data_IF_137067096690
#
_entry.id   IF_137067096690
#
_cell.length_a   1.000
_cell.length_b   1.000
_cell.length_c   1.000
_cell.angle_alpha   90.00
_cell.angle_beta   90.00
_cell.angle_gamma   90.00
#
_symmetry.space_group_name_H-M   'P 1'
#
loop_
_entity.id
_entity.type
_entity.pdbx_description
1 polymer ?
#
# COMPACT_ATOMS: atom_id res chain seq x y z
N UNK A 1 -19.93 15.09 -54.84
CA UNK A 1 -20.49 14.79 -53.54
C UNK A 1 -19.05 14.20 -52.58
N UNK A 2 -18.67 14.38 -51.68
CA UNK A 2 -17.45 14.34 -50.73
C UNK A 2 -17.41 13.17 -49.94
N UNK A 3 -16.79 12.34 -49.10
CA UNK A 3 -15.30 12.26 -49.96
C UNK A 3 -15.25 10.64 -49.08
N UNK A 4 -14.04 10.60 -49.18
CA UNK A 4 -12.92 9.33 -48.94
C UNK A 4 -12.26 9.91 -47.57
N UNK A 5 -11.68 8.61 -46.50
CA UNK A 5 -11.93 8.98 -44.95
C UNK A 5 -9.99 8.39 -45.32
N UNK A 6 -9.16 9.17 -44.03
CA UNK A 6 -8.15 8.51 -42.89
C UNK A 6 -7.17 9.15 -42.88
N UNK A 7 -7.14 9.02 -41.76
CA UNK A 7 -5.64 9.65 -41.32
C UNK A 7 -5.36 11.09 -39.72
N UNK A 8 -5.71 10.81 -38.88
CA UNK A 8 -5.81 11.73 -37.61
C UNK A 8 -4.67 11.69 -37.13
N UNK A 9 -3.58 12.57 -37.08
CA UNK A 9 -1.92 12.67 -36.51
C UNK A 9 -2.40 13.88 -35.55
N UNK A 10 -2.37 13.76 -33.95
CA UNK A 10 -2.52 14.63 -33.34
C UNK A 10 -1.64 14.74 -32.55
N UNK A 11 -0.87 16.19 -32.93
CA UNK A 11 0.54 16.67 -32.17
C UNK A 11 -0.49 17.64 -31.51
N UNK A 12 -0.62 17.95 -30.04
CA UNK A 12 -0.89 19.12 -29.37
C UNK A 12 0.19 19.49 -28.21
N UNK A 13 0.53 20.60 -28.65
CA UNK A 13 1.96 21.52 -27.72
C UNK A 13 0.29 21.78 -27.08
N UNK A 14 0.86 22.09 -25.46
CA UNK A 14 -0.06 23.32 -24.42
C UNK A 14 0.33 24.13 -24.43
N UNK A 15 -0.82 25.18 -25.45
CA UNK A 15 -0.36 26.89 -24.61
C UNK A 15 -0.79 27.15 -23.23
N UNK A 16 0.10 27.54 -22.19
CA UNK A 16 -0.50 28.16 -21.09
C UNK A 16 -1.18 30.00 -21.57
N UNK A 17 -2.20 30.13 -21.32
CA UNK A 17 -3.20 31.51 -21.25
C UNK A 17 -2.60 31.74 -19.78
N UNK A 18 -2.30 33.32 -19.54
CA UNK A 18 -2.31 33.94 -18.66
C UNK A 18 -3.96 34.80 -18.60
N UNK A 19 -4.27 34.45 -17.04
CA UNK A 19 -5.65 35.84 -16.98
C UNK A 19 -4.91 36.95 -16.33
N UNK A 20 -5.69 38.14 -16.71
CA UNK A 20 -5.36 39.05 -15.80
C UNK A 20 -6.07 39.24 -14.45
N UNK A 21 -5.27 40.19 -13.15
CA UNK A 21 -5.46 39.28 -11.68
C UNK A 21 -6.24 40.60 -11.42
N UNK A 22 -7.51 41.10 -12.72
CA UNK A 22 -8.25 42.66 -12.40
C UNK A 22 -9.95 42.33 -13.12
N UNK A 23 -10.61 42.59 -12.02
CA UNK A 23 -12.19 42.46 -13.50
C UNK A 23 -12.49 43.62 -13.71
N UNK A 24 -12.58 43.67 -15.27
CA UNK A 24 -12.86 44.72 -16.17
C UNK A 24 -14.08 45.65 -16.10
N UNK A 25 -14.87 45.06 -15.04
CA UNK A 25 -16.19 45.93 -15.10
C UNK A 25 -15.98 46.54 -14.02
N UNK A 26 -15.70 46.42 -12.55
CA UNK A 26 -15.89 46.94 -11.41
C UNK A 26 -13.94 47.32 -10.27
N UNK A 27 -12.82 46.51 -11.12
CA UNK A 27 -11.81 46.91 -10.56
C UNK A 27 -10.76 46.05 -9.78
N UNK A 28 -11.98 45.21 -9.29
CA UNK A 28 -11.22 44.50 -7.72
C UNK A 28 -10.39 43.41 -8.58
N UNK A 29 -9.20 43.58 -7.53
CA UNK A 29 -7.75 42.46 -7.68
C UNK A 29 -8.33 41.30 -7.25
N UNK A 30 -7.73 40.41 -7.68
CA UNK A 30 -7.60 38.56 -6.97
C UNK A 30 -6.38 37.93 -7.01
N UNK A 31 -6.04 37.59 -6.22
CA UNK A 31 -4.93 36.91 -6.06
C UNK A 31 -4.55 35.35 -6.65
N UNK A 32 -3.38 34.62 -7.09
CA UNK A 32 -3.76 34.04 -7.83
C UNK A 32 -3.90 31.99 -7.61
N UNK A 33 -3.45 32.26 -6.01
CA UNK A 33 -3.61 30.97 -5.66
C UNK A 33 -5.31 30.40 -5.10
N UNK A 34 -5.91 29.81 -5.93
CA UNK A 34 -7.09 29.60 -5.81
C UNK A 34 -8.01 29.06 -7.26
N UNK A 35 -7.25 28.38 -8.03
CA UNK A 35 -8.28 27.32 -9.14
C UNK A 35 -7.27 26.36 -9.98
N UNK A 36 -7.76 25.49 -8.90
CA UNK A 36 -7.02 23.95 -9.80
C UNK A 36 -7.72 23.02 -8.78
N UNK A 37 -9.15 22.89 -8.81
CA UNK A 37 -10.35 21.57 -8.73
C UNK A 37 -11.49 22.39 -9.21
N UNK A 38 -11.63 21.33 -10.28
CA UNK A 38 -12.51 21.55 -10.82
C UNK A 38 -12.97 21.08 -12.66
N UNK A 39 -12.77 19.85 -13.40
CA UNK A 39 -12.94 19.54 -14.47
C UNK A 39 -12.57 18.01 -14.78
N UNK A 40 -13.82 17.35 -14.25
CA UNK A 40 -14.15 16.25 -14.52
C UNK A 40 -15.42 15.99 -14.03
N UNK A 41 -16.28 16.18 -15.60
CA UNK A 41 -18.06 15.85 -15.85
C UNK A 41 -18.76 16.89 -15.36
N UNK A 42 -18.95 18.18 -15.80
CA UNK A 42 -20.09 18.83 -16.02
C UNK A 42 -19.86 19.75 -17.20
N UNK A 43 -20.30 19.94 -18.03
CA UNK A 43 -20.27 21.03 -19.60
C UNK A 43 -21.00 22.12 -18.73
N UNK A 44 -20.23 23.50 -18.43
CA UNK A 44 -21.12 24.60 -17.81
C UNK A 44 -19.77 25.71 -18.35
N UNK A 45 -20.11 26.77 -18.81
CA UNK A 45 -18.97 27.50 -19.41
C UNK A 45 -18.84 28.71 -18.14
N UNK A 46 -17.75 29.33 -17.30
CA UNK A 46 -17.50 29.93 -16.61
C UNK A 46 -16.85 31.09 -16.97
N UNK A 47 -17.83 32.42 -16.84
CA UNK A 47 -17.99 33.54 -16.90
C UNK A 47 -18.91 34.40 -15.81
N UNK A 48 -20.51 33.59 -15.80
CA UNK A 48 -21.62 34.64 -15.92
C UNK A 48 -22.21 34.11 -14.41
N UNK A 49 -21.71 33.32 -13.74
CA UNK A 49 -22.29 32.91 -12.25
C UNK A 49 -21.76 33.54 -11.15
N UNK A 50 -20.68 34.42 -10.79
CA UNK A 50 -20.42 35.13 -9.70
C UNK A 50 -20.32 36.45 -9.72
N UNK A 51 -21.28 37.08 -10.89
CA UNK A 51 -21.94 38.67 -10.99
C UNK A 51 -22.82 39.18 -10.51
N UNK A 52 -24.16 37.99 -11.13
CA UNK A 52 -25.42 38.30 -10.44
C UNK A 52 -25.69 38.20 -9.17
N UNK A 53 -25.10 37.93 -8.15
CA UNK A 53 -25.57 37.81 -7.16
C UNK A 53 -25.23 38.69 -6.05
N UNK A 54 -24.14 39.74 -5.93
CA UNK A 54 -23.89 40.89 -5.61
C UNK A 54 -23.97 42.22 -6.04
N UNK A 55 -24.72 42.24 -7.29
CA UNK A 55 -24.69 43.95 -8.10
C UNK A 55 -26.29 44.53 -7.90
N UNK A 56 -27.01 43.67 -7.31
CA UNK A 56 -28.83 43.48 -7.36
C UNK A 56 -29.08 44.32 -6.08
N UNK A 57 -28.47 44.71 -5.25
CA UNK A 57 -28.54 45.12 -3.66
C UNK A 57 -28.54 46.72 -3.84
N UNK A 58 -28.32 47.41 -4.66
CA UNK A 58 -28.51 49.21 -4.81
C UNK A 58 -29.69 49.34 -5.16
N UNK A 59 -30.80 49.38 -4.42
CA UNK A 59 -32.13 50.31 -3.88
C UNK A 59 -32.76 49.81 -2.70
N UNK A 60 -32.47 50.76 -1.09
CA UNK A 60 -33.15 50.72 -0.63
C UNK A 60 -32.92 51.97 0.74
N UNK A 61 -33.74 52.77 1.01
CA UNK A 61 -33.26 53.96 1.70
C UNK A 61 -33.19 53.62 3.44
N UNK A 62 -31.95 54.44 3.89
CA UNK A 62 -31.45 54.31 5.37
C UNK A 62 -32.68 54.32 6.14
N UNK A 63 -32.86 53.75 6.89
CA UNK A 63 -33.60 53.59 8.11
C UNK A 63 -33.74 52.18 8.96
N UNK A 64 -33.73 51.99 10.20
CA UNK A 64 -33.71 50.64 10.80
C UNK A 64 -32.51 50.37 11.15
N UNK A 65 -32.16 50.62 11.98
CA UNK A 65 -30.44 49.84 12.76
C UNK A 65 -31.38 48.82 13.84
N UNK A 66 -31.06 47.32 13.98
CA UNK A 66 -31.68 46.45 14.77
C UNK A 66 -31.91 45.47 13.91
N UNK A 67 -31.18 44.03 14.28
CA UNK A 67 -31.46 42.97 14.14
C UNK A 67 -30.71 42.07 12.49
N UNK A 68 -29.43 42.35 12.50
CA UNK A 68 -29.38 41.26 11.47
C UNK A 68 -27.68 40.62 12.36
N UNK A 69 -27.84 39.65 12.74
CA UNK A 69 -26.94 38.44 13.10
C UNK A 69 -26.30 38.14 11.52
N UNK A 70 -25.26 38.45 11.10
CA UNK A 70 -24.79 37.78 9.75
C UNK A 70 -23.89 36.34 10.93
N UNK A 71 -24.87 35.69 10.33
CA UNK A 71 -24.03 34.16 10.75
C UNK A 71 -22.82 34.21 9.75
N UNK A 72 -21.98 34.14 9.97
CA UNK A 72 -20.69 33.87 9.41
C UNK A 72 -20.71 32.29 9.53
N UNK A 73 -21.57 31.50 8.59
CA UNK A 73 -21.00 30.23 8.28
C UNK A 73 -19.51 30.12 8.19
N UNK A 74 -19.02 30.08 9.05
CA UNK A 74 -17.41 29.68 9.35
C UNK A 74 -17.60 27.88 8.74
N UNK A 75 -17.42 27.32 7.62
CA UNK A 75 -17.19 26.49 7.35
C UNK A 75 -16.01 25.62 8.19
N UNK A 76 -16.45 25.62 9.58
CA UNK A 76 -15.06 24.64 9.93
C UNK A 76 -14.93 23.56 9.35
N UNK A 77 -14.32 23.08 8.44
CA UNK A 77 -13.49 22.08 8.26
C UNK A 77 -13.11 21.18 8.79
N UNK A 78 -14.06 20.50 9.60
CA UNK A 78 -13.40 19.97 10.67
C UNK A 78 -12.35 19.14 10.26
N UNK A 79 -10.77 19.20 10.55
CA UNK A 79 -9.66 18.91 10.14
C UNK A 79 -10.06 17.58 10.84
N UNK A 80 -10.25 16.36 10.06
CA UNK A 80 -9.96 15.08 9.65
C UNK A 80 -9.21 14.47 10.85
N UNK A 81 -10.12 13.93 12.52
CA UNK A 81 -9.17 13.39 13.76
C UNK A 81 -7.62 12.70 12.77
N UNK A 82 -6.49 12.93 13.63
CA UNK A 82 -5.00 12.72 13.05
C UNK A 82 -5.11 11.17 12.89
N UNK A 83 -4.70 10.62 11.77
CA UNK A 83 -4.61 9.16 11.93
C UNK A 83 -3.50 8.45 11.64
N UNK A 84 -3.09 7.39 12.96
CA UNK A 84 -1.29 7.32 12.81
C UNK A 84 -1.30 5.85 12.30
N UNK A 85 -0.08 5.80 11.48
CA UNK A 85 0.43 4.78 10.18
C UNK A 85 1.96 3.45 10.82
N UNK A 86 1.30 2.66 11.04
CA UNK A 86 2.58 2.18 10.49
C UNK A 86 2.96 1.42 9.34
N UNK A 87 4.09 1.62 8.94
CA UNK A 87 4.56 0.71 8.06
C UNK A 87 5.78 -0.35 7.79
N UNK A 88 5.59 -1.52 7.90
CA UNK A 88 7.03 -2.29 8.40
C UNK A 88 8.10 -2.02 7.31
N UNK A 89 9.49 -2.17 7.25
CA UNK A 89 10.86 -2.56 6.46
C UNK A 89 10.53 -0.93 5.52
N UNK A 90 10.39 -0.34 5.99
CA UNK A 90 10.10 1.09 5.14
C UNK A 90 11.59 2.13 5.00
N UNK A 91 12.70 1.82 5.10
CA UNK A 91 13.53 2.49 4.77
C UNK A 91 14.19 2.55 3.40
N UNK A 92 13.43 1.68 2.58
CA UNK A 92 13.43 1.67 0.99
C UNK A 92 11.96 1.33 0.05
N UNK A 93 11.87 1.29 -1.29
CA UNK A 93 11.68 0.30 -2.07
C UNK A 93 9.81 0.74 -2.09
N UNK A 94 9.07 -0.14 -2.09
CA UNK A 94 7.53 0.22 -1.87
C UNK A 94 7.00 0.52 -0.36
N UNK A 95 7.88 -0.06 0.52
CA UNK A 95 7.37 0.53 1.80
C UNK A 95 7.81 1.96 2.36
N UNK A 96 9.04 2.65 1.36
CA UNK A 96 9.38 4.10 1.76
C UNK A 96 8.35 5.02 1.54
N UNK A 97 7.91 4.11 -0.20
CA UNK A 97 7.24 5.19 -0.91
C UNK A 97 5.64 4.98 -0.65
N UNK A 98 4.95 3.85 -0.21
CA UNK A 98 3.86 3.77 0.94
C UNK A 98 3.75 5.09 1.43
N UNK A 99 5.02 4.84 2.86
CA UNK A 99 5.09 6.28 4.14
C UNK A 99 4.95 7.36 3.74
N UNK A 100 5.70 7.97 2.09
CA UNK A 100 5.87 9.45 1.27
C UNK A 100 3.89 9.27 1.15
N UNK A 101 2.70 8.43 0.04
CA UNK A 101 2.30 8.94 -0.02
C UNK A 101 1.23 9.08 0.90
N UNK A 102 1.20 8.14 2.12
CA UNK A 102 0.15 8.00 2.93
C UNK A 102 0.55 9.34 3.85
N UNK A 103 2.09 9.69 4.09
CA UNK A 103 2.30 11.47 4.49
C UNK A 103 1.49 12.34 4.18
N UNK A 104 1.86 12.13 2.87
CA UNK A 104 1.14 12.94 1.99
C UNK A 104 -0.48 13.21 1.73
N UNK A 105 -1.14 12.25 2.25
CA UNK A 105 -2.59 12.32 2.64
C UNK A 105 -2.71 13.03 4.13
N UNK A 106 -1.90 13.37 4.70
CA UNK A 106 -2.29 13.87 5.90
C UNK A 106 -2.00 12.72 7.31
N UNK A 107 -1.64 11.36 6.60
CA UNK A 107 -2.20 10.53 8.19
C UNK A 107 0.21 10.71 8.85
N UNK A 108 0.15 10.82 9.97
CA UNK A 108 1.39 10.74 10.79
C UNK A 108 1.93 8.81 10.62
N UNK A 109 2.89 8.99 10.21
CA UNK A 109 3.64 7.99 9.83
C UNK A 109 4.66 7.12 10.61
N UNK A 110 4.46 6.22 11.65
CA UNK A 110 5.60 5.64 11.86
C UNK A 110 6.68 4.66 10.68
N UNK A 111 7.66 5.31 10.55
CA UNK A 111 8.58 5.01 9.55
C UNK A 111 9.27 3.69 10.09
N UNK A 112 9.37 2.47 10.10
CA UNK A 112 10.26 0.94 10.65
C UNK A 112 11.08 0.80 9.93
N UNK A 113 12.62 0.67 10.31
CA UNK A 113 13.65 -0.18 10.05
C UNK A 113 14.25 -1.01 10.61
N UNK A 114 15.11 -2.02 10.38
CA UNK A 114 15.48 -2.54 11.38
C UNK A 114 16.85 -2.19 11.53
N UNK A 115 17.61 -1.81 10.35
CA UNK A 115 18.58 -0.95 10.57
C UNK A 115 18.25 0.97 10.78
N UNK A 116 18.74 0.75 12.14
CA UNK A 116 18.58 2.40 13.10
C UNK A 116 19.11 3.29 11.49
N UNK A 117 20.44 3.27 11.19
CA UNK A 117 20.92 4.23 10.87
C UNK A 117 20.28 4.72 9.62
N UNK A 118 19.85 3.16 8.26
CA UNK A 118 18.93 3.48 7.55
C UNK A 118 17.87 3.70 7.24
N UNK A 119 16.92 3.60 8.58
CA UNK A 119 15.76 4.55 9.16
C UNK A 119 15.79 5.92 9.38
N UNK A 120 16.68 5.99 10.30
CA UNK A 120 16.89 7.82 10.19
C UNK A 120 17.21 8.54 9.09
N UNK A 121 18.26 8.05 8.13
CA UNK A 121 18.42 8.52 7.38
C UNK A 121 16.89 8.57 6.05
N UNK A 122 16.69 7.52 5.81
CA UNK A 122 15.04 7.53 5.17
C UNK A 122 13.98 8.19 5.57
N UNK A 123 13.91 8.60 6.97
CA UNK A 123 13.30 9.68 7.66
C UNK A 123 13.36 10.98 7.75
N UNK A 124 15.19 11.73 7.51
CA UNK A 124 15.30 12.76 7.18
C UNK A 124 15.24 12.84 5.59
N UNK A 125 15.16 11.92 4.93
CA UNK A 125 15.23 12.50 3.68
C UNK A 125 13.59 12.80 3.35
N UNK A 126 12.37 12.28 4.06
CA UNK A 126 11.45 12.16 4.01
C UNK A 126 10.60 13.96 4.65
N UNK A 127 11.54 13.97 5.77
CA UNK A 127 11.76 15.33 5.88
C UNK A 127 12.06 16.59 5.63
N UNK A 128 13.25 16.53 5.05
CA UNK A 128 13.55 17.52 4.07
C UNK A 128 12.91 17.61 2.46
N UNK A 129 11.75 16.60 2.35
CA UNK A 129 11.27 16.71 1.03
C UNK A 129 9.51 17.44 1.95
N UNK A 130 9.48 17.77 3.16
CA UNK A 130 8.72 18.40 3.95
C UNK A 130 7.60 17.72 4.22
N UNK A 131 7.84 16.65 4.22
CA UNK A 131 6.74 15.76 5.28
C UNK A 131 6.96 15.45 6.70
N UNK A 132 6.61 16.23 7.49
CA UNK A 132 7.38 16.75 8.96
C UNK A 132 6.34 15.79 9.70
N UNK A 133 5.01 15.05 9.03
CA UNK A 133 4.30 14.01 9.82
C UNK A 133 5.17 12.80 9.94
N UNK A 134 6.37 12.91 9.78
CA UNK A 134 6.86 11.01 9.18
C UNK A 134 7.89 10.82 10.76
N UNK A 135 7.84 10.05 11.55
CA UNK A 135 8.36 9.65 12.57
C UNK A 135 8.96 7.95 12.79
N UNK A 136 10.45 8.26 12.83
CA UNK A 136 11.34 6.37 12.76
C UNK A 136 10.71 6.07 14.25
N UNK A 137 10.98 4.76 13.78
CA UNK A 137 11.06 3.78 15.15
C UNK A 137 11.93 2.17 14.54
N UNK A 138 13.09 1.95 15.63
CA UNK A 138 13.33 0.58 14.80
C UNK A 138 12.08 -0.60 14.97
N UNK A 139 12.55 -1.17 14.19
CA UNK A 139 11.62 -2.25 14.11
C UNK A 139 12.37 -3.66 13.48
N UNK A 140 12.37 -4.57 13.70
CA UNK A 140 13.24 -5.92 12.95
C UNK A 140 11.86 -6.82 13.71
N UNK A 141 11.62 -7.21 12.36
CA UNK A 141 9.87 -8.30 13.18
C UNK A 141 10.14 -9.74 13.41
N UNK A 142 11.37 -9.85 13.24
CA UNK A 142 12.06 -11.37 13.91
C UNK A 142 12.48 -11.13 15.72
N UNK A 143 12.62 -10.48 15.97
CA UNK A 143 12.82 -9.60 17.04
C UNK A 143 11.66 -9.28 18.37
N UNK A 144 11.31 -10.42 19.34
CA UNK A 144 10.10 -9.81 19.97
C UNK A 144 10.70 -8.51 21.02
N UNK A 145 11.37 -8.34 21.09
CA UNK A 145 12.12 -7.31 22.27
C UNK A 145 11.77 -5.61 21.39
N UNK A 146 12.35 -6.08 19.90
CA UNK A 146 11.86 -4.63 18.84
C UNK A 146 10.45 -4.32 18.51
N UNK A 147 9.94 -5.59 18.59
CA UNK A 147 8.39 -5.38 18.50
C UNK A 147 7.69 -4.78 19.56
N UNK A 148 7.63 -5.63 20.94
CA UNK A 148 7.61 -4.82 22.01
C UNK A 148 7.64 -2.96 22.60
N UNK A 149 8.89 -3.06 22.37
CA UNK A 149 9.53 -1.66 22.18
C UNK A 149 8.36 -0.94 21.45
N UNK A 150 8.50 -0.97 19.87
CA UNK A 150 7.66 -0.17 19.26
C UNK A 150 5.38 -0.13 19.30
N UNK A 151 5.41 -1.24 20.38
CA UNK A 151 4.33 -1.32 20.53
C UNK A 151 4.20 -0.18 21.90
N UNK A 152 4.84 -0.33 22.77
CA UNK A 152 5.08 0.51 24.05
C UNK A 152 5.48 1.92 23.53
N UNK A 153 6.13 2.37 22.37
CA UNK A 153 5.96 4.03 21.95
C UNK A 153 5.01 4.24 21.28
N UNK A 154 4.03 3.46 20.42
CA UNK A 154 2.98 3.89 19.99
C UNK A 154 1.93 3.81 21.19
N UNK A 155 1.88 3.22 22.29
CA UNK A 155 1.22 3.49 23.15
C UNK A 155 1.12 4.93 24.14
N UNK A 156 2.47 4.89 24.42
CA UNK A 156 2.60 6.10 24.92
C UNK A 156 2.39 7.18 24.04
N UNK A 157 3.21 7.45 22.65
CA UNK A 157 2.86 8.78 22.03
C UNK A 157 1.46 9.32 21.39
N UNK A 158 0.89 8.30 21.10
CA UNK A 158 -0.36 8.10 20.42
C UNK A 158 -1.65 7.62 21.17
N UNK A 159 -1.50 6.59 21.94
CA UNK A 159 -2.53 5.64 22.27
C UNK A 159 -3.46 4.95 21.72
N UNK A 160 -3.15 4.78 20.15
CA UNK A 160 -3.62 3.79 19.86
C UNK A 160 -2.95 3.97 18.27
N UNK A 161 -3.08 3.07 17.44
CA UNK A 161 -2.72 2.62 16.09
C UNK A 161 -4.01 2.81 15.30
N UNK A 162 -4.03 3.41 13.59
CA UNK A 162 -5.03 3.15 12.73
C UNK A 162 -4.61 2.35 11.67
N UNK A 163 -3.58 2.48 11.55
CA UNK A 163 -3.06 1.78 10.03
C UNK A 163 -1.89 0.38 10.31
N UNK A 164 -2.37 -0.40 9.95
CA UNK A 164 -0.82 -1.39 10.18
C UNK A 164 -0.39 -1.79 8.64
N UNK A 165 0.57 -1.60 7.88
CA UNK A 165 1.17 -1.82 6.62
C UNK A 165 1.99 -2.79 7.04
N UNK A 166 2.05 -4.74 6.45
CA UNK A 166 2.86 -5.72 6.77
C UNK A 166 3.49 -5.28 5.48
N UNK A 167 5.03 -4.52 5.19
CA UNK A 167 5.41 -4.35 4.18
C UNK A 167 6.75 -5.16 4.26
N UNK A 168 7.33 -5.69 5.20
CA UNK A 168 8.54 -5.75 5.20
C UNK A 168 8.59 -7.42 5.23
N UNK A 169 9.68 -7.99 4.18
CA UNK A 169 9.62 -9.13 3.29
C UNK A 169 11.42 -9.58 2.47
N UNK A 170 11.65 -10.69 2.58
CA UNK A 170 12.85 -11.55 2.07
C UNK A 170 12.02 -12.40 1.07
N UNK A 171 13.38 -12.62 0.08
CA UNK A 171 13.01 -13.32 -1.20
C UNK A 171 13.17 -15.03 -1.47
N UNK A 172 13.86 -15.29 0.47
CA UNK A 172 13.81 -16.60 0.81
C UNK A 172 14.97 -17.21 0.02
N UNK A 173 15.66 -16.67 -1.14
CA UNK A 173 16.59 -17.76 -1.95
C UNK A 173 18.26 -16.82 -1.76
N UNK A 174 19.32 -17.21 -2.21
CA UNK A 174 20.78 -16.55 -2.33
C UNK A 174 20.68 -16.47 -3.93
N UNK A 175 21.20 -15.48 -4.26
CA UNK A 175 21.11 -15.35 -5.91
C UNK A 175 22.68 -15.40 -6.14
N UNK A 176 23.10 -15.72 -7.11
CA UNK A 176 24.18 -14.92 -8.45
C UNK A 176 23.25 -14.28 -8.89
N UNK A 177 23.42 -12.85 -9.08
CA UNK A 177 23.23 -11.66 -9.88
C UNK A 177 23.31 -11.56 -10.69
N UNK A 178 24.91 -11.56 -11.06
CA UNK A 178 25.20 -11.93 -12.26
C UNK A 178 24.84 -12.72 -12.98
N UNK A 179 24.93 -14.04 -12.42
CA UNK A 179 24.23 -15.20 -13.59
C UNK A 179 22.82 -14.70 -13.80
N UNK A 180 22.04 -14.16 -12.88
CA UNK A 180 20.54 -13.95 -13.11
C UNK A 180 20.17 -13.06 -13.95
N UNK A 181 21.34 -12.09 -13.73
CA UNK A 181 20.92 -10.72 -14.92
C UNK A 181 21.33 -11.35 -16.20
N UNK A 182 22.53 -12.46 -16.32
CA UNK A 182 22.74 -12.78 -17.72
C UNK A 182 21.52 -14.01 -18.34
N UNK A 183 20.71 -14.46 -17.73
CA UNK A 183 19.35 -14.96 -18.28
C UNK A 183 18.40 -14.52 -19.05
N UNK A 184 18.80 -12.70 -18.58
CA UNK A 184 17.72 -12.24 -19.50
C UNK A 184 16.10 -12.47 -19.89
N UNK A 185 15.53 -12.87 -18.58
CA UNK A 185 14.39 -14.04 -18.13
C UNK A 185 13.34 -12.78 -19.19
N UNK A 186 12.41 -13.11 -19.68
CA UNK A 186 10.84 -12.38 -20.06
C UNK A 186 10.24 -12.10 -19.05
N UNK A 187 10.37 -10.63 -18.33
CA UNK A 187 9.53 -10.56 -17.69
C UNK A 187 7.33 -11.58 -17.04
N UNK A 188 7.34 -11.66 -18.39
CA UNK A 188 6.02 -12.52 -18.62
C UNK A 188 6.45 -13.78 -18.13
N UNK A 189 6.84 -14.89 -18.41
CA UNK A 189 7.57 -15.93 -18.19
C UNK A 189 8.45 -15.77 -16.92
N UNK A 190 8.69 -14.87 -16.52
CA UNK A 190 9.42 -14.58 -14.96
C UNK A 190 7.51 -14.80 -14.39
N UNK A 191 6.24 -14.35 -14.58
CA UNK A 191 5.25 -14.08 -13.78
C UNK A 191 4.81 -15.05 -13.93
N UNK A 192 4.65 -16.01 -15.19
CA UNK A 192 3.79 -17.01 -15.17
C UNK A 192 4.73 -17.87 -14.14
N UNK A 193 5.83 -18.11 -14.06
CA UNK A 193 6.14 -19.42 -13.06
C UNK A 193 6.69 -20.34 -14.43
N UNK A 194 6.98 -19.78 -15.76
CA UNK A 194 7.68 -21.03 -16.40
C UNK A 194 9.60 -20.69 -16.30
N UNK A 195 10.10 -19.79 -16.24
CA UNK A 195 11.49 -19.34 -15.81
C UNK A 195 11.76 -20.58 -14.24
N UNK A 196 11.34 -21.65 -13.90
CA UNK A 196 11.31 -22.04 -12.51
C UNK A 196 12.76 -22.85 -12.58
N UNK A 197 13.07 -23.54 -13.99
CA UNK A 197 13.96 -24.48 -14.05
C UNK A 197 15.11 -24.10 -14.63
N UNK A 198 15.38 -22.70 -15.18
CA UNK A 198 16.14 -21.83 -15.53
C UNK A 198 16.84 -21.02 -14.50
N UNK A 199 16.18 -20.31 -13.54
CA UNK A 199 16.38 -19.57 -12.59
C UNK A 199 17.59 -20.72 -11.34
N UNK A 200 17.05 -21.83 -11.55
CA UNK A 200 17.89 -22.73 -10.28
C UNK A 200 19.26 -22.89 -10.30
N UNK A 201 20.29 -22.12 -11.93
CA UNK A 201 21.21 -21.91 -11.58
C UNK A 201 21.89 -20.77 -10.76
N UNK A 202 21.22 -19.89 -10.70
CA UNK A 202 21.63 -18.35 -10.53
C UNK A 202 20.56 -18.69 -9.29
N UNK A 203 19.35 -19.29 -8.95
CA UNK A 203 19.06 -18.92 -7.42
C UNK A 203 18.71 -20.29 -6.63
N UNK A 204 19.43 -20.12 -5.31
CA UNK A 204 19.00 -21.90 -4.65
C UNK A 204 18.31 -21.23 -3.70
N UNK A 205 17.06 -22.10 -3.04
CA UNK A 205 16.81 -21.92 -1.64
C UNK A 205 17.22 -22.91 -0.59
N UNK A 206 17.96 -22.89 -0.36
CA UNK A 206 18.66 -23.16 0.89
C UNK A 206 18.06 -22.85 2.24
N UNK A 207 17.87 -24.06 3.13
CA UNK A 207 17.48 -24.47 4.44
C UNK A 207 17.26 -22.75 5.27
N UNK A 208 18.32 -22.33 5.29
CA UNK A 208 18.15 -20.87 6.14
C UNK A 208 18.22 -19.47 5.43
N UNK A 209 17.88 -19.85 4.23
CA UNK A 209 17.17 -18.70 3.62
C UNK A 209 15.73 -18.78 3.17
N UNK A 210 15.30 -20.41 3.52
CA UNK A 210 13.99 -20.72 3.71
C UNK A 210 12.77 -20.00 4.67
N UNK A 211 13.81 -20.65 6.51
CA UNK A 211 13.77 -20.06 7.38
C UNK A 211 13.80 -18.57 7.62
N UNK A 212 14.77 -17.50 7.16
CA UNK A 212 14.73 -16.39 7.11
C UNK A 212 13.11 -15.97 6.02
N UNK A 213 12.56 -16.30 5.22
CA UNK A 213 11.68 -16.16 4.66
C UNK A 213 10.19 -16.53 5.33
N UNK A 214 10.13 -17.64 5.91
CA UNK A 214 9.29 -17.79 6.54
C UNK A 214 9.10 -16.70 8.08
N UNK A 215 9.97 -17.06 8.63
CA UNK A 215 9.89 -16.18 9.79
C UNK A 215 10.26 -14.59 9.62
N UNK A 216 9.93 -14.08 8.87
CA UNK A 216 10.05 -12.38 7.86
C UNK A 216 8.99 -12.20 7.46
N UNK A 217 8.45 -13.14 6.60
CA UNK A 217 6.96 -12.86 5.80
C UNK A 217 6.08 -13.94 6.05
N UNK A 218 5.89 -13.92 7.14
CA UNK A 218 5.04 -14.79 8.01
C UNK A 218 4.72 -15.07 9.39
N UNK A 219 5.57 -15.53 10.18
CA UNK A 219 6.16 -15.28 11.87
C UNK A 219 6.08 -13.88 11.78
N UNK A 220 6.67 -12.64 11.28
CA UNK A 220 7.19 -11.42 11.89
C UNK A 220 5.49 -10.90 11.30
N UNK A 221 5.07 -11.07 10.70
CA UNK A 221 3.33 -10.31 9.92
C UNK A 221 3.13 -10.83 11.38
N UNK A 222 2.51 -12.31 11.89
CA UNK A 222 2.17 -12.78 12.52
C UNK A 222 2.13 -11.57 14.06
N UNK A 223 3.57 -11.75 14.36
CA UNK A 223 4.10 -10.99 15.67
C UNK A 223 3.94 -9.60 15.74
N UNK A 224 4.08 -8.87 14.90
CA UNK A 224 4.04 -7.47 14.70
C UNK A 224 2.30 -6.85 14.96
N UNK A 225 1.72 -8.32 14.19
CA UNK A 225 0.37 -8.12 14.02
C UNK A 225 -0.39 -8.45 15.51
N UNK A 226 -0.13 -8.91 16.16
CA UNK A 226 -0.48 -9.38 17.58
C UNK A 226 -0.23 -8.28 18.37
N UNK A 227 0.90 -7.83 18.30
CA UNK A 227 1.50 -6.89 19.69
C UNK A 227 1.21 -5.34 19.10
N UNK A 228 0.48 -5.48 18.08
CA UNK A 228 -0.48 -3.96 17.90
C UNK A 228 -1.55 -4.26 17.68
N UNK A 229 -2.33 -5.40 17.51
CA UNK A 229 -3.87 -5.48 17.97
C UNK A 229 -4.42 -4.76 18.86
N UNK A 230 -4.11 -4.58 20.16
CA UNK A 230 -4.72 -4.09 21.34
C UNK A 230 -4.59 -2.19 20.65
N UNK A 231 -3.32 -1.99 20.28
CA UNK A 231 -3.75 -0.39 19.92
C UNK A 231 -4.72 -0.09 18.63
N UNK A 232 -4.71 -1.53 17.81
CA UNK A 232 -5.72 -1.11 16.60
C UNK A 232 -7.10 -1.15 16.74
N UNK A 233 -7.58 -1.99 17.82
CA UNK A 233 -8.83 -1.91 18.79
C UNK A 233 -9.31 -0.75 19.12
N UNK A 234 -8.21 0.36 19.19
CA UNK A 234 -8.63 1.67 20.05
C UNK A 234 -8.78 2.40 19.01
N UNK A 235 -8.85 2.45 17.57
CA UNK A 235 -8.87 2.80 16.40
C UNK A 235 -10.51 2.76 16.36
N UNK A 236 -11.58 3.95 15.65
CA UNK A 236 -12.61 3.11 15.37
C UNK A 236 -12.36 2.97 13.59
N UNK A 237 -11.77 3.24 13.14
CA UNK A 237 -11.45 2.45 11.51
C UNK A 237 -10.17 1.67 11.04
N UNK A 238 -9.92 0.82 12.30
CA UNK A 238 -8.55 0.02 12.14
C UNK A 238 -8.87 -0.76 10.48
N UNK A 239 -7.30 -0.71 9.92
CA UNK A 239 -7.17 -1.14 8.67
C UNK A 239 -5.78 -2.08 9.02
N UNK A 240 -5.62 -3.70 8.06
CA UNK A 240 -4.28 -4.14 8.42
C UNK A 240 -4.00 -4.18 6.78
N UNK A 241 -3.06 -3.97 6.04
CA UNK A 241 -2.80 -4.37 4.81
C UNK A 241 -0.95 -5.35 4.87
N UNK A 242 -1.62 -6.47 4.26
CA UNK A 242 -0.50 -7.46 4.11
C UNK A 242 0.06 -7.74 2.67
N UNK A 243 1.38 -6.91 2.73
CA UNK A 243 1.83 -6.84 0.98
C UNK A 243 2.06 -8.08 0.75
N UNK A 244 1.34 -8.82 0.26
CA UNK A 244 1.68 -10.25 -0.77
C UNK A 244 2.46 -10.07 -1.86
N UNK A 245 2.06 -10.89 -2.89
CA UNK A 245 2.55 -11.32 -4.41
C UNK A 245 1.33 -12.20 -5.12
N UNK A 246 1.46 -11.82 -6.45
CA UNK A 246 1.38 -12.76 -7.47
C UNK A 246 1.10 -14.31 -7.05
N UNK A 247 2.09 -14.52 -6.17
CA UNK A 247 2.63 -16.58 -5.95
C UNK A 247 2.03 -16.63 -4.68
N UNK A 248 1.12 -15.74 -4.36
CA UNK A 248 0.28 -16.31 -2.94
C UNK A 248 -1.22 -16.67 -3.63
N UNK A 249 -1.07 -16.72 -5.32
CA UNK A 249 -2.23 -17.31 -5.70
C UNK A 249 -2.58 -18.85 -5.45
N UNK A 250 -4.13 -19.07 -5.16
CA UNK A 250 -3.89 -20.76 -4.83
C UNK A 250 -4.24 -21.49 -6.43
N UNK A 251 -4.43 -20.80 -7.10
CA UNK A 251 -4.16 -21.72 -7.91
C UNK A 251 -2.81 -22.47 -8.85
N UNK A 252 -1.74 -21.65 -7.65
CA UNK A 252 -0.55 -21.77 -8.27
C UNK A 252 0.65 -22.63 -7.59
N UNK A 253 -0.40 -23.05 -6.44
CA UNK A 253 -0.40 -24.39 -5.26
C UNK A 253 -0.53 -25.64 -6.40
N UNK A 254 0.47 -26.66 -6.59
CA UNK A 254 0.41 -27.69 -7.62
C UNK A 254 -0.29 -28.65 -6.92
N UNK A 255 -0.52 -28.83 -5.31
CA UNK A 255 -0.56 -29.96 -4.81
C UNK A 255 -2.48 -29.95 -4.79
N UNK A 256 -3.18 -30.79 -5.09
CA UNK A 256 -4.63 -30.25 -4.94
C UNK A 256 -5.10 -30.26 -2.98
N UNK A 257 -4.94 -31.29 -2.56
CA UNK A 257 -5.12 -31.71 -0.75
C UNK A 257 -4.70 -29.83 -0.45
N UNK A 258 -3.43 -30.13 -0.47
CA UNK A 258 -3.46 -28.64 -0.39
C UNK A 258 -3.68 -27.26 -0.79
N UNK A 259 -4.12 -26.95 -1.75
CA UNK A 259 -5.31 -26.08 -2.15
C UNK A 259 -6.44 -25.86 -1.45
N UNK A 260 -7.01 -26.70 -0.94
CA UNK A 260 -8.59 -27.19 -0.62
C UNK A 260 -8.19 -27.08 0.81
N UNK A 261 -7.25 -27.08 1.83
CA UNK A 261 -7.04 -27.11 3.07
C UNK A 261 -6.68 -25.94 3.18
N UNK A 262 -6.12 -24.87 2.36
CA UNK A 262 -5.67 -23.80 2.37
C UNK A 262 -7.19 -22.87 1.63
N UNK A 263 -7.79 -23.36 0.84
CA UNK A 263 -8.91 -22.24 0.47
C UNK A 263 -10.14 -22.78 1.73
N UNK A 264 -9.96 -23.62 2.39
CA UNK A 264 -10.95 -23.99 3.17
C UNK A 264 -11.39 -22.75 4.67
N UNK A 265 -12.09 -21.76 3.79
CA UNK A 265 -11.81 -20.50 4.89
C UNK A 265 -12.38 -20.64 6.68
N UNK A 266 -13.46 -21.40 6.21
CA UNK A 266 -13.99 -21.91 7.70
C UNK A 266 -13.53 -22.75 8.37
N UNK A 267 -12.69 -23.89 7.91
CA UNK A 267 -11.88 -24.42 9.47
C UNK A 267 -10.32 -24.02 9.23
N UNK A 268 -9.88 -22.98 8.54
CA UNK A 268 -8.49 -22.67 8.36
C UNK A 268 -8.39 -22.33 9.77
N UNK A 269 -7.10 -22.57 10.63
CA UNK A 269 -6.60 -22.03 11.60
C UNK A 269 -5.37 -22.03 11.15
N UNK A 270 -4.33 -20.84 12.25
CA UNK A 270 -3.03 -20.54 12.23
C UNK A 270 -2.28 -21.59 12.39
N UNK A 271 -2.49 -22.59 13.38
CA UNK A 271 -2.47 -23.73 13.88
C UNK A 271 -2.22 -24.88 12.53
N UNK A 272 -3.10 -24.80 11.24
CA UNK A 272 -2.88 -25.66 10.18
C UNK A 272 -2.08 -24.71 9.42
N UNK A 273 -2.07 -23.27 9.48
CA UNK A 273 -1.62 -22.80 8.69
C UNK A 273 0.41 -23.23 9.14
N UNK A 274 0.55 -23.41 10.23
CA UNK A 274 1.88 -23.31 10.19
C UNK A 274 2.03 -24.71 9.88
N UNK A 275 1.84 -25.70 10.47
CA UNK A 275 1.80 -26.98 10.21
C UNK A 275 2.05 -27.47 8.75
N UNK A 276 1.66 -26.71 7.97
CA UNK A 276 1.90 -26.68 6.17
C UNK A 276 3.12 -26.23 6.89
N UNK A 277 3.52 -25.18 7.00
CA UNK A 277 5.21 -24.14 7.14
C UNK A 277 6.01 -25.55 7.34
N UNK A 278 5.84 -25.90 8.73
CA UNK A 278 6.83 -26.89 8.54
C UNK A 278 7.18 -28.13 8.08
N UNK A 279 5.78 -28.55 7.48
CA UNK A 279 6.24 -29.43 6.53
C UNK A 279 7.13 -29.38 5.05
N UNK A 280 6.45 -27.99 4.82
CA UNK A 280 7.51 -27.32 3.81
C UNK A 280 8.92 -27.26 4.44
N UNK A 281 9.63 -26.84 5.47
CA UNK A 281 11.17 -26.78 5.89
C UNK A 281 11.40 -28.19 6.35
N UNK A 282 10.70 -29.19 6.53
CA UNK A 282 10.64 -30.94 6.42
C UNK A 282 11.01 -31.05 5.09
N UNK A 283 10.56 -31.34 4.22
CA UNK A 283 10.47 -31.56 2.78
C UNK A 283 11.54 -30.60 1.98
N UNK A 284 11.85 -29.68 2.07
CA UNK A 284 13.48 -28.65 1.60
C UNK A 284 14.39 -30.12 2.44
N UNK A 285 14.17 -29.85 3.66
CA UNK A 285 15.95 -30.57 4.31
C UNK A 285 15.87 -31.80 3.54
N UNK A 286 15.11 -32.39 3.32
CA UNK A 286 14.89 -33.87 2.27
C UNK A 286 14.78 -33.88 0.87
N UNK A 287 15.18 -32.32 0.67
CA UNK A 287 15.32 -32.43 -0.86
C UNK A 287 13.64 -32.93 -1.85
N UNK A 288 12.83 -32.71 -1.22
CA UNK A 288 11.67 -33.65 -1.67
C UNK A 288 10.25 -32.34 -1.82
N UNK A 289 10.89 -31.18 -2.19
CA UNK A 289 9.53 -30.12 -2.96
C UNK A 289 9.09 -30.41 -3.82
N UNK A 290 9.74 -30.97 -4.82
CA UNK A 290 9.07 -31.08 -5.83
C UNK A 290 8.20 -32.36 -5.88
N UNK A 291 8.55 -33.73 -5.64
CA UNK A 291 8.17 -34.85 -5.36
C UNK A 291 7.05 -34.88 -4.36
N UNK A 292 6.98 -33.41 -3.36
CA UNK A 292 5.24 -33.89 -2.60
C UNK A 292 5.30 -32.70 -3.15
N UNK A 293 4.71 -31.84 -4.44
CA UNK A 293 4.19 -30.89 -5.12
C UNK A 293 3.99 -29.21 -4.46
N UNK A 294 5.28 -28.87 -4.06
CA UNK A 294 5.25 -27.80 -3.28
C UNK A 294 5.91 -26.66 -5.08
N UNK A 295 5.38 -25.76 -4.78
CA UNK A 295 5.86 -24.60 -6.04
C UNK A 295 7.31 -24.76 -6.32
N UNK A 296 8.11 -24.50 -7.29
CA UNK A 296 9.06 -24.66 -7.41
C UNK A 296 9.73 -23.52 -7.85
N UNK A 297 8.56 -22.75 -8.11
CA UNK A 297 9.50 -21.31 -8.47
C UNK A 297 9.20 -20.33 -6.83
N UNK A 298 10.45 -20.07 -6.26
CA UNK A 298 10.93 -19.04 -5.65
C UNK A 298 10.02 -19.96 -4.21
N UNK A 299 10.04 -21.28 -4.30
CA UNK A 299 9.51 -22.45 -3.11
C UNK A 299 8.84 -21.22 -1.61
N UNK A 300 10.38 -21.06 -0.97
CA UNK A 300 9.48 -20.75 0.39
C UNK A 300 9.23 -19.05 0.35
N UNK A 301 9.48 -18.02 -0.55
CA UNK A 301 8.60 -17.03 -1.14
C UNK A 301 7.15 -17.44 -1.23
N UNK A 302 6.92 -18.37 -2.18
CA UNK A 302 5.51 -18.57 -2.51
C UNK A 302 4.55 -19.00 -1.29
N UNK A 303 5.30 -20.02 -0.44
CA UNK A 303 4.30 -20.44 0.40
C UNK A 303 4.20 -19.32 1.69
N UNK A 304 5.05 -19.02 2.06
CA UNK A 304 5.06 -17.69 2.83
C UNK A 304 4.15 -16.81 2.59
N UNK A 305 3.53 -16.22 1.13
CA UNK A 305 3.00 -15.71 0.49
C UNK A 305 1.33 -16.38 0.43
N UNK A 306 1.34 -17.21 0.27
CA UNK A 306 -0.07 -18.06 0.42
C UNK A 306 -0.74 -18.37 2.17
N UNK A 307 0.71 -18.66 2.52
CA UNK A 307 0.31 -18.41 4.09
C UNK A 307 0.14 -16.87 4.79
N UNK A 308 0.80 -16.35 4.20
CA UNK A 308 0.10 -14.62 4.40
C UNK A 308 -0.97 -14.10 4.05
N UNK A 309 -1.71 -14.63 2.93
CA UNK A 309 -3.19 -14.91 2.42
C UNK A 309 -3.77 -15.50 3.37
N UNK A 310 -3.68 -16.66 3.71
CA UNK A 310 -4.73 -17.57 4.82
C UNK A 310 -4.60 -16.85 5.68
N UNK A 311 -3.57 -16.13 6.83
CA UNK A 311 -3.55 -15.71 8.15
C UNK A 311 -4.40 -13.91 7.94
N UNK A 312 -4.42 -13.47 6.74
CA UNK A 312 -5.24 -12.52 6.83
C UNK A 312 -6.67 -12.92 6.77
N UNK A 313 -7.37 -13.53 6.22
CA UNK A 313 -8.41 -14.39 5.57
C UNK A 313 -8.71 -14.24 7.30
N UNK A 314 -8.37 -15.38 7.98
CA UNK A 314 -8.38 -15.57 9.68
C UNK A 314 -8.89 -14.57 10.25
N UNK A 315 -7.64 -13.30 10.43
CA UNK A 315 -8.05 -12.30 11.09
C UNK A 315 -8.54 -11.31 10.63
N UNK A 316 -9.52 -11.50 9.36
CA UNK A 316 -10.26 -10.52 8.89
C UNK A 316 -11.75 -11.11 9.23
N UNK A 317 -12.08 -12.90 9.77
CA UNK A 317 -12.92 -13.33 10.29
C UNK A 317 -13.25 -13.24 11.87
N UNK A 318 -11.49 -13.01 12.47
CA UNK A 318 -11.87 -12.84 13.78
C UNK A 318 -11.85 -11.46 14.54
N UNK A 319 -11.60 -10.43 13.42
CA UNK A 319 -11.76 -8.70 13.66
C UNK A 319 -12.59 -8.28 12.71
N UNK A 320 -13.87 -8.50 12.59
CA UNK A 320 -14.88 -8.26 11.51
C UNK A 320 -15.00 -6.66 11.29
N UNK A 321 -14.81 -6.18 11.84
CA UNK A 321 -14.76 -4.46 12.04
C UNK A 321 -13.55 -3.70 11.48
N UNK A 322 -12.80 -4.66 11.31
CA UNK A 322 -11.34 -3.76 10.80
C UNK A 322 -11.59 -4.41 9.78
N UNK A 323 -10.95 -3.35 8.52
CA UNK A 323 -10.10 -3.87 6.95
C UNK A 323 -8.85 -4.55 6.91
N UNK A 324 -8.61 -5.66 6.57
CA UNK A 324 -7.98 -6.35 6.72
C UNK A 324 -7.64 -7.37 5.56
N UNK A 325 -6.84 -7.01 4.71
CA UNK A 325 -6.78 -7.15 3.31
C UNK A 325 -5.28 -7.48 2.91
N UNK A 326 -4.82 -8.38 1.82
CA UNK A 326 -3.76 -8.52 0.65
C UNK A 326 -3.40 -8.02 -0.02
N UNK A 327 -2.49 -7.63 -0.29
CA UNK A 327 -2.32 -7.03 -1.81
C UNK A 327 -1.27 -7.58 -2.54
N UNK A 328 -1.08 -7.86 -3.88
CA UNK A 328 0.31 -8.48 -4.50
C UNK A 328 0.71 -6.92 -5.52
N UNK A 329 1.50 -5.91 -5.27
CA UNK A 329 1.84 -4.73 -5.87
C UNK A 329 2.21 -4.70 -7.28
N UNK A 330 2.47 -5.82 -7.71
CA UNK A 330 2.78 -5.81 -8.86
C UNK A 330 4.24 -6.04 -9.33
N UNK A 331 4.98 -6.28 -9.97
CA UNK A 331 6.74 -6.77 -10.60
C UNK A 331 6.97 -5.56 -10.21
N UNK A 332 7.14 -5.11 -9.33
CA UNK A 332 7.93 -3.69 -8.87
C UNK A 332 9.49 -3.57 -8.87
N UNK A 333 9.90 -2.82 -9.69
CA UNK A 333 12.00 -2.67 -9.65
C UNK A 333 12.42 -1.91 -8.32
N UNK A 334 12.73 -3.53 -7.55
CA UNK A 334 13.79 -3.28 -5.99
C UNK A 334 14.27 -4.32 -5.70
N UNK A 335 15.35 -3.95 -4.30
CA UNK A 335 16.27 -4.71 -4.29
C UNK A 335 15.86 -6.33 -4.00
N UNK A 336 14.41 -6.59 -3.84
CA UNK A 336 14.22 -7.82 -3.12
C UNK A 336 14.07 -8.88 -4.52
N UNK A 337 14.02 -8.36 -5.51
CA UNK A 337 13.90 -8.49 -6.75
C UNK A 337 15.41 -8.71 -7.70
N UNK A 338 16.35 -8.15 -7.13
CA UNK A 338 17.82 -7.65 -7.90
C UNK A 338 17.02 -6.77 -9.27
N UNK A 339 16.55 -5.50 -8.78
CA UNK A 339 16.24 -4.78 -9.81
C UNK A 339 15.69 -5.32 -11.12
N UNK A 340 14.82 -6.68 -10.86
CA UNK A 340 14.57 -7.42 -12.27
C UNK A 340 12.95 -6.56 -12.83
N UNK A 341 12.34 -6.17 -11.77
CA UNK A 341 10.53 -5.65 -11.96
C UNK A 341 10.49 -4.66 -12.86
N UNK A 342 9.85 -4.60 -13.63
CA UNK A 342 9.36 -3.32 -14.92
C UNK A 342 8.33 -2.34 -14.38
N UNK A 343 8.10 -2.53 -13.23
CA UNK A 343 6.90 -1.44 -12.76
C UNK A 343 8.14 -0.47 -11.55
N UNK A 344 7.76 1.12 -11.49
CA UNK A 344 8.26 2.06 -10.48
C UNK A 344 7.40 1.57 -9.13
N UNK A 345 8.24 2.08 -8.17
CA UNK A 345 7.94 1.97 -6.82
C UNK A 345 6.77 2.71 -6.32
N UNK A 346 6.05 3.83 -7.31
CA UNK A 346 5.41 4.96 -7.50
C UNK A 346 4.10 4.02 -7.08
N UNK A 347 3.79 3.30 -8.39
CA UNK A 347 2.95 2.64 -8.56
C UNK A 347 2.74 1.33 -8.38
N UNK A 348 4.09 0.74 -7.54
CA UNK A 348 4.08 -0.20 -6.71
C UNK A 348 3.33 -0.04 -5.08
N UNK A 349 3.10 1.40 -4.91
CA UNK A 349 2.50 2.05 -3.81
C UNK A 349 1.22 2.01 -3.62
N UNK A 350 0.46 1.42 -5.20
CA UNK A 350 -0.86 2.54 -4.70
C UNK A 350 -2.02 1.89 -4.51
N UNK A 351 -1.67 0.22 -4.35
CA UNK A 351 -2.43 -0.95 -3.91
C UNK A 351 -2.36 -1.10 -1.94
N UNK A 352 -1.24 -0.87 -1.56
CA UNK A 352 -1.20 -0.69 -0.43
C UNK A 352 -1.35 0.88 0.57
N UNK A 353 -1.58 1.72 -0.47
CA UNK A 353 -1.73 2.89 0.13
C UNK A 353 -3.39 2.93 -0.18
N UNK A 354 -4.06 2.46 -1.37
CA UNK A 354 -5.56 2.13 -1.38
C UNK A 354 -6.43 1.53 0.10
N UNK A 355 -5.33 0.47 0.11
CA UNK A 355 -6.17 -0.14 1.39
C UNK A 355 -5.88 0.07 2.49
N UNK A 356 -4.79 0.83 2.53
CA UNK A 356 -4.74 1.60 3.82
C UNK A 356 -5.45 2.89 4.21
N UNK A 357 -6.29 3.61 3.22
CA UNK A 357 -6.93 4.49 3.58
C UNK A 357 -8.36 4.35 3.03
N UNK A 358 -8.78 2.53 2.46
CA UNK A 358 -10.22 2.47 2.41
C UNK A 358 -10.97 3.14 3.65
N UNK A 359 -12.70 3.21 3.28
CA UNK A 359 -13.58 3.89 4.01
C UNK A 359 -14.07 3.27 4.96
N UNK A 360 -14.56 3.76 6.00
CA UNK A 360 -15.16 2.56 7.29
C UNK A 360 -16.16 1.72 6.41
N UNK A 361 -16.57 0.56 6.94
CA UNK A 361 -17.07 -0.44 6.03
C UNK A 361 -16.96 -1.62 4.90
N UNK A 362 -15.50 -0.63 4.63
CA UNK A 362 -14.77 -1.25 3.33
C UNK A 362 -14.73 -2.70 3.03
N UNK A 363 -14.09 -3.44 2.15
CA UNK A 363 -14.23 -4.72 1.77
C UNK A 363 -12.91 -5.18 3.02
N UNK A 364 -13.17 -6.26 3.45
CA UNK A 364 -12.19 -7.50 4.53
C UNK A 364 -12.23 -8.80 4.41
N UNK A 365 -10.70 -9.32 4.56
CA UNK A 365 -10.86 -10.47 4.05
C UNK A 365 -10.14 -10.77 2.43
N UNK A 366 -10.37 -9.87 2.30
CA UNK A 366 -9.84 -10.26 0.47
C UNK A 366 -8.37 -10.19 0.28
N UNK A 367 -8.31 -10.10 -1.45
CA UNK A 367 -7.30 -10.57 -1.96
C UNK A 367 -7.37 -9.17 -3.15
N UNK A 368 -5.97 -8.70 -3.24
CA UNK A 368 -5.98 -7.63 -4.30
C UNK A 368 -4.64 -7.46 -5.04
N UNK A 369 -5.29 -7.69 -6.51
CA UNK A 369 -3.71 -7.26 -7.64
C UNK A 369 -4.15 -6.17 -7.70
N UNK A 370 -3.19 -5.04 -7.26
CA UNK A 370 -3.31 -3.86 -7.74
C UNK A 370 -3.84 -3.24 -6.64
N UNK A 371 -5.69 -2.45 -7.51
CA UNK A 371 -5.99 -1.73 -7.05
C UNK A 371 -7.50 -2.27 -7.24
N UNK A 372 -7.36 -3.57 -7.49
CA UNK A 372 -8.60 -4.36 -7.79
C UNK A 372 -8.83 -5.68 -7.36
N UNK A 373 -10.16 -5.76 -6.77
CA UNK A 373 -10.18 -7.10 -6.03
C UNK A 373 -9.55 -8.21 -6.73
N UNK A 374 -9.67 -9.37 -6.66
CA UNK A 374 -8.83 -10.72 -7.28
C UNK A 374 -9.00 -11.59 -6.47
N UNK A 375 -8.77 -13.11 -7.11
CA UNK A 375 -9.07 -14.24 -6.42
C UNK A 375 -7.90 -14.70 -5.92
N UNK A 376 -8.24 -15.62 -4.56
CA UNK A 376 -7.14 -15.87 -4.03
C UNK A 376 -5.99 -17.05 -4.29
#
# INVERSE_FOLDING_TARGET
MAPIAFGATKIHSTRYFSLPNTCSTCGTSFNPVSLVFFKKNLAIDPPNLFCNSLCSQKALPQKIFQSQRILAIAVNVEKAAPRYAVVTGANKGIGFETVKQLANSGVTVILTARNEKRGMEATSLLNKQGFSNVVFHQLDVQDAQSIESLAKFIQTQYGRLDILVNNAGASGVVVDEATLKALNIDPVDWLAGKAANVIQVAMKTTYDSAKLCLDTNYYGVKNVTEALLPLLQNSHSARIVNVSSLRSELKRVPNEERRKELGDIENLTEDKTEKILQKFLHDLKQDALEVNGWQIMLPAYSISKVSLNAYTRILARRYPKMCINCVHPGYVNTDINWHTGTMPVEEGAEGPVMLALLPAGGPTGCYFDHTVVAEF
#
